data_IF_379503810164
#
_entry.id   IF_379503810164
#
_cell.length_a   1.000
_cell.length_b   1.000
_cell.length_c   1.000
_cell.angle_alpha   90.00
_cell.angle_beta   90.00
_cell.angle_gamma   90.00
#
_symmetry.space_group_name_H-M   'P 1'
#
loop_
_entity.id
_entity.type
_entity.pdbx_description
1 polymer ?
#
# COMPACT_ATOMS: atom_id res chain seq x y z
N UNK A 1 24.77 -48.55 17.12
CA UNK A 1 23.44 -48.14 16.44
C UNK A 1 22.56 -47.13 17.38
N UNK A 2 22.31 -47.46 18.58
CA UNK A 2 21.57 -46.45 19.48
C UNK A 2 22.03 -44.99 19.42
N UNK A 3 22.76 -44.89 19.23
CA UNK A 3 23.19 -43.59 19.55
C UNK A 3 23.18 -42.65 18.53
N UNK A 4 22.62 -42.96 17.22
CA UNK A 4 23.04 -42.13 15.97
C UNK A 4 21.17 -41.54 16.07
N UNK A 5 20.28 -42.18 16.32
CA UNK A 5 19.00 -41.66 16.51
C UNK A 5 18.53 -39.91 16.89
N UNK A 6 19.26 -40.01 18.74
CA UNK A 6 19.03 -38.79 19.33
C UNK A 6 19.98 -37.65 18.77
N UNK A 7 21.31 -38.09 18.34
CA UNK A 7 21.74 -36.98 17.47
C UNK A 7 21.02 -36.41 16.18
N UNK A 8 20.31 -37.63 15.22
CA UNK A 8 19.23 -36.62 14.24
C UNK A 8 18.04 -36.06 14.45
N UNK A 9 17.77 -36.41 15.68
CA UNK A 9 16.59 -35.65 16.45
C UNK A 9 17.11 -34.06 16.87
N UNK A 10 18.10 -33.90 17.06
CA UNK A 10 18.41 -32.88 18.03
C UNK A 10 19.19 -31.71 16.57
N UNK A 11 19.85 -32.43 16.06
CA UNK A 11 20.62 -32.04 14.22
C UNK A 11 18.62 -31.45 13.94
N UNK A 12 17.29 -31.91 13.82
CA UNK A 12 16.39 -31.87 13.11
C UNK A 12 15.89 -30.34 13.88
N UNK A 13 15.74 -30.44 15.37
CA UNK A 13 15.08 -29.90 16.34
C UNK A 13 16.32 -28.50 16.15
N UNK A 14 17.28 -28.29 15.91
CA UNK A 14 17.99 -27.22 15.74
C UNK A 14 17.72 -26.57 14.13
N UNK A 15 17.95 -27.28 13.37
CA UNK A 15 16.98 -26.76 12.19
C UNK A 15 15.77 -25.70 11.85
N UNK A 16 14.94 -26.59 12.79
CA UNK A 16 13.65 -25.94 13.29
C UNK A 16 13.70 -25.04 13.96
N UNK A 17 14.59 -24.51 15.09
CA UNK A 17 14.43 -23.61 15.79
C UNK A 17 15.00 -22.37 15.08
N UNK A 18 16.35 -22.26 14.24
CA UNK A 18 17.01 -21.38 13.50
C UNK A 18 15.99 -20.78 12.52
N UNK A 19 14.97 -21.95 11.60
CA UNK A 19 14.13 -21.42 10.73
C UNK A 19 13.15 -20.86 10.82
N UNK A 20 12.52 -21.34 12.70
CA UNK A 20 11.43 -20.40 13.24
C UNK A 20 12.20 -18.59 13.94
N UNK A 21 13.18 -18.81 13.73
CA UNK A 21 13.82 -17.42 14.54
C UNK A 21 14.31 -16.28 13.21
N UNK A 22 14.50 -16.67 11.77
CA UNK A 22 14.03 -16.03 10.92
C UNK A 22 13.00 -15.83 9.92
N UNK A 23 12.30 -16.82 10.10
CA UNK A 23 10.97 -16.24 9.78
C UNK A 23 9.93 -14.76 10.06
N UNK A 24 10.14 -14.22 10.93
CA UNK A 24 10.17 -13.07 11.15
C UNK A 24 10.90 -12.18 10.42
N UNK A 25 11.83 -11.93 10.37
CA UNK A 25 12.95 -11.11 9.55
C UNK A 25 12.27 -11.35 7.54
N UNK A 26 12.45 -12.29 7.73
CA UNK A 26 11.90 -12.41 6.46
C UNK A 26 10.41 -11.81 6.29
N UNK A 27 9.39 -12.22 6.98
CA UNK A 27 7.95 -11.50 6.76
C UNK A 27 8.48 -10.20 6.99
N UNK A 28 9.06 -9.42 7.78
CA UNK A 28 8.86 -7.85 7.98
C UNK A 28 9.86 -7.67 6.78
N UNK A 29 10.93 -8.47 5.74
CA UNK A 29 11.41 -7.86 4.68
C UNK A 29 10.98 -7.85 3.42
N UNK A 30 9.82 -9.05 3.17
CA UNK A 30 9.10 -9.60 1.91
C UNK A 30 8.08 -8.77 2.05
N UNK A 31 7.25 -8.81 3.56
CA UNK A 31 5.29 -8.49 3.17
C UNK A 31 5.43 -7.05 3.68
N UNK A 32 6.58 -6.22 4.25
CA UNK A 32 6.03 -5.06 4.35
C UNK A 32 7.18 -3.94 3.97
N UNK A 33 8.63 -4.30 3.86
CA UNK A 33 9.62 -3.35 3.36
C UNK A 33 9.67 -3.34 2.36
N UNK A 34 9.50 -3.85 1.21
CA UNK A 34 9.19 -4.69 -0.39
C UNK A 34 8.39 -3.84 -0.74
N UNK A 35 7.02 -4.36 -0.59
CA UNK A 35 5.95 -3.40 -1.30
C UNK A 35 6.11 -2.11 -0.90
N UNK A 36 6.36 -1.93 0.29
CA UNK A 36 6.50 -0.36 1.06
C UNK A 36 7.50 0.52 0.17
N UNK A 37 8.48 0.33 -0.48
CA UNK A 37 9.39 0.84 -1.16
C UNK A 37 8.96 0.77 -2.45
N UNK A 38 8.46 -0.14 -3.37
CA UNK A 38 7.98 -0.43 -4.73
C UNK A 38 7.14 0.93 -4.54
N UNK A 39 6.10 1.04 -3.77
CA UNK A 39 4.42 1.63 -3.69
C UNK A 39 5.60 3.44 -3.26
N UNK A 40 6.20 3.47 -2.26
CA UNK A 40 6.85 4.97 -2.36
C UNK A 40 8.16 5.41 -3.73
N UNK A 41 8.66 4.49 -4.43
CA UNK A 41 9.41 4.84 -5.63
C UNK A 41 8.21 4.83 -6.63
N UNK A 42 7.27 4.12 -6.70
CA UNK A 42 6.00 4.43 -7.71
C UNK A 42 5.26 6.08 -7.62
N UNK A 43 4.72 6.03 -6.40
CA UNK A 43 4.16 7.18 -6.04
C UNK A 43 5.13 8.85 -6.43
N UNK A 44 6.20 8.32 -5.90
CA UNK A 44 6.76 9.63 -6.32
C UNK A 44 7.30 10.25 -7.92
N UNK A 45 7.68 8.07 -8.72
CA UNK A 45 7.84 8.67 -10.10
C UNK A 45 6.43 9.45 -10.51
N UNK A 46 5.49 8.69 -10.36
CA UNK A 46 4.05 9.15 -10.70
C UNK A 46 4.25 10.79 -10.47
N UNK A 47 4.25 11.33 -9.29
CA UNK A 47 4.39 12.68 -8.58
C UNK A 47 5.07 13.25 -9.44
N UNK A 48 6.57 12.97 -9.95
CA UNK A 48 7.62 13.93 -10.55
C UNK A 48 7.16 14.04 -11.92
N UNK A 49 6.88 12.69 -12.35
CA UNK A 49 6.09 12.84 -14.19
C UNK A 49 4.92 14.05 -13.95
N UNK A 50 3.72 14.14 -12.81
CA UNK A 50 2.52 15.08 -12.40
C UNK A 50 3.21 16.42 -12.92
N UNK A 51 4.48 16.37 -12.09
CA UNK A 51 4.79 18.18 -11.62
C UNK A 51 5.61 18.44 -13.27
N UNK A 52 6.29 17.20 -13.69
CA UNK A 52 7.37 17.87 -15.01
C UNK A 52 5.76 18.17 -16.26
N UNK A 53 4.91 17.16 -16.62
CA UNK A 53 3.62 17.55 -17.06
C UNK A 53 3.10 18.62 -17.11
N UNK A 54 2.83 19.21 -15.66
CA UNK A 54 2.30 20.55 -15.26
C UNK A 54 3.32 21.61 -15.65
N UNK A 55 4.45 21.79 -15.48
CA UNK A 55 5.54 22.74 -15.75
C UNK A 55 6.17 23.04 -17.39
N UNK A 56 5.84 22.10 -18.10
CA UNK A 56 5.82 22.28 -19.64
C UNK A 56 5.01 22.91 -20.29
N UNK A 57 3.17 22.92 -19.53
CA UNK A 57 2.03 23.12 -20.20
C UNK A 57 2.01 24.60 -19.70
N UNK A 58 2.27 25.30 -18.56
CA UNK A 58 2.74 26.22 -18.13
C UNK A 58 4.00 26.99 -18.97
N UNK A 59 4.58 26.72 -19.61
CA UNK A 59 5.42 27.16 -20.40
C UNK A 59 4.87 27.30 -21.83
N UNK A 60 3.88 26.46 -22.02
CA UNK A 60 3.33 26.83 -23.67
C UNK A 60 2.10 27.51 -23.45
N UNK A 61 1.64 27.87 -22.72
CA UNK A 61 0.18 28.41 -22.31
C UNK A 61 0.72 29.85 -22.02
N UNK A 62 1.29 30.74 -21.98
CA UNK A 62 1.80 32.18 -22.07
C UNK A 62 1.54 32.81 -23.30
N UNK A 63 1.85 31.97 -24.48
CA UNK A 63 1.53 32.57 -26.10
C UNK A 63 0.19 32.51 -26.67
N UNK A 64 -0.10 31.79 -26.36
CA UNK A 64 -1.30 30.98 -27.81
C UNK A 64 -2.57 30.78 -27.31
N UNK A 65 -3.57 31.66 -27.68
CA UNK A 65 -4.78 31.54 -28.38
C UNK A 65 -6.22 31.24 -28.01
N UNK A 66 -7.13 31.40 -27.67
CA UNK A 66 -8.42 31.60 -27.21
C UNK A 66 -8.74 30.36 -28.09
N UNK A 67 -8.48 28.79 -28.02
CA UNK A 67 -9.05 27.37 -28.04
C UNK A 67 -9.61 26.96 -27.10
N UNK A 68 -10.49 26.45 -27.45
CA UNK A 68 -11.46 25.57 -26.60
C UNK A 68 -11.21 24.26 -26.05
N UNK A 69 -9.85 23.57 -26.96
CA UNK A 69 -9.52 22.56 -26.66
C UNK A 69 -8.07 22.92 -25.25
N UNK A 70 -8.03 24.25 -24.91
CA UNK A 70 -7.59 24.02 -23.59
C UNK A 70 -8.19 23.85 -22.62
N UNK A 71 -9.67 24.30 -22.31
CA UNK A 71 -10.52 24.25 -21.48
C UNK A 71 -10.86 22.69 -20.70
N UNK A 72 -10.62 21.62 -22.30
CA UNK A 72 -10.25 20.54 -21.69
C UNK A 72 -9.49 19.82 -21.15
N UNK A 73 -8.35 19.98 -21.93
CA UNK A 73 -6.84 20.01 -21.28
C UNK A 73 -6.94 20.41 -19.58
N UNK A 74 -7.44 21.51 -18.99
CA UNK A 74 -7.70 21.92 -17.96
C UNK A 74 -8.18 20.91 -17.00
N UNK A 75 -9.54 20.35 -17.54
CA UNK A 75 -10.40 19.71 -16.66
C UNK A 75 -9.69 18.41 -16.54
N UNK A 76 -8.95 18.06 -17.17
CA UNK A 76 -8.06 16.40 -17.04
C UNK A 76 -7.35 16.69 -16.48
N UNK A 77 -6.25 17.52 -16.32
CA UNK A 77 -5.63 17.97 -15.50
C UNK A 77 -5.90 18.13 -13.95
N UNK A 78 -7.24 18.51 -13.82
CA UNK A 78 -7.67 18.95 -12.23
C UNK A 78 -8.11 17.52 -12.07
N UNK A 79 -8.57 16.61 -12.53
CA UNK A 79 -8.83 15.50 -12.54
C UNK A 79 -7.39 14.47 -11.91
N UNK A 80 -6.53 14.24 -13.11
CA UNK A 80 -5.23 14.23 -12.74
C UNK A 80 -4.50 14.57 -11.25
N UNK A 81 -4.56 15.53 -11.18
CA UNK A 81 -3.91 16.02 -9.53
C UNK A 81 -4.66 15.93 -8.64
N UNK A 82 -6.15 15.58 -8.37
CA UNK A 82 -7.03 15.40 -7.89
C UNK A 82 -6.63 13.71 -6.98
N UNK A 83 -6.93 12.91 -8.55
CA UNK A 83 -6.61 11.50 -8.10
C UNK A 83 -5.08 10.75 -7.87
N UNK A 84 -3.63 11.97 -8.36
CA UNK A 84 -2.61 11.76 -7.45
C UNK A 84 -2.89 12.27 -5.88
N UNK A 85 -3.29 13.37 -5.62
CA UNK A 85 -3.70 13.33 -3.88
C UNK A 85 -4.87 12.64 -3.18
N UNK A 86 -5.64 12.16 -3.69
CA UNK A 86 -6.11 11.27 -3.43
C UNK A 86 -5.60 9.85 -3.47
N UNK A 87 -4.67 9.23 -4.36
CA UNK A 87 -3.77 8.06 -3.85
C UNK A 87 -2.64 8.51 -2.83
N UNK A 88 -1.80 9.81 -3.05
CA UNK A 88 -1.40 9.83 -1.65
C UNK A 88 -1.75 10.11 0.17
N UNK A 89 -3.35 10.30 0.09
CA UNK A 89 -4.29 10.52 1.31
C UNK A 89 -4.19 8.59 1.46
N UNK A 90 -4.64 8.03 0.48
CA UNK A 90 -4.62 6.87 0.59
C UNK A 90 -3.22 6.30 1.00
N UNK A 91 -2.46 6.63 0.31
CA UNK A 91 -1.02 5.51 0.62
C UNK A 91 -0.38 5.94 2.36
N UNK A 92 -0.75 7.48 2.89
CA UNK A 92 -0.56 7.89 3.94
C UNK A 92 -1.98 7.04 5.12
N UNK A 93 -2.92 7.21 4.61
CA UNK A 93 -3.84 6.08 5.63
C UNK A 93 -3.49 4.71 5.47
N UNK A 94 -3.12 4.32 4.81
CA UNK A 94 -2.64 2.66 4.57
C UNK A 94 -1.29 2.32 5.73
N UNK A 95 -0.26 3.44 5.13
CA UNK A 95 0.92 3.63 6.10
C UNK A 95 0.52 4.00 7.82
N UNK A 96 -0.11 4.61 7.83
CA UNK A 96 -0.49 5.19 8.99
C UNK A 96 -1.39 4.13 9.97
N UNK A 97 -2.29 3.35 9.41
CA UNK A 97 -3.14 2.02 9.75
C UNK A 97 -1.87 0.51 10.22
N UNK A 98 -1.08 0.44 9.90
CA UNK A 98 0.08 -0.55 9.09
C UNK A 98 1.09 -0.53 10.44
N UNK A 99 1.77 0.74 10.13
CA UNK A 99 2.87 0.82 10.75
C UNK A 99 2.75 0.28 12.35
N UNK A 100 1.60 0.65 13.29
CA UNK A 100 1.93 -0.22 14.78
C UNK A 100 2.23 -1.68 14.68
N UNK A 101 1.36 -2.09 13.59
CA UNK A 101 1.47 -3.88 13.50
C UNK A 101 3.14 -3.74 13.00
N UNK A 102 3.44 -3.33 11.90
CA UNK A 102 4.90 -3.43 11.95
C UNK A 102 5.75 -3.12 13.14
N UNK A 103 5.75 -1.82 13.76
CA UNK A 103 6.54 -1.99 14.87
C UNK A 103 6.13 -2.99 16.05
N UNK A 104 5.12 -3.06 16.16
CA UNK A 104 4.85 -4.50 17.26
C UNK A 104 5.45 -5.64 16.73
N UNK A 105 5.68 -6.20 15.34
CA UNK A 105 6.20 -7.15 14.66
C UNK A 105 7.63 -7.10 14.64
N UNK A 106 8.36 -6.23 14.62
CA UNK A 106 9.92 -5.64 15.37
C UNK A 106 10.37 -5.60 16.77
N UNK A 107 9.16 -5.32 17.46
CA UNK A 107 9.62 -5.03 18.69
C UNK A 107 9.50 -6.50 19.33
N UNK A 108 8.22 -7.41 18.68
CA UNK A 108 7.91 -8.60 19.40
C UNK A 108 8.84 -9.69 19.04
N UNK A 109 9.96 -9.45 18.27
CA UNK A 109 11.51 -10.00 18.41
C UNK A 109 12.19 -9.97 19.55
N UNK A 110 12.03 -8.90 20.38
CA UNK A 110 12.70 -8.72 21.74
C UNK A 110 11.79 -8.46 23.23
N UNK A 111 10.38 -8.53 23.04
CA UNK A 111 9.93 -8.89 24.55
C UNK A 111 8.63 -9.56 24.46
N UNK A 112 7.64 -9.77 25.43
CA UNK A 112 6.28 -10.20 25.29
C UNK A 112 4.91 -9.01 25.19
N UNK A 113 4.56 -8.68 23.96
CA UNK A 113 3.34 -7.53 23.78
C UNK A 113 2.15 -8.22 24.82
N UNK A 114 1.31 -7.53 25.25
CA UNK A 114 -0.33 -7.68 25.52
C UNK A 114 -0.49 -8.06 24.39
N UNK A 115 -1.67 -9.25 24.43
CA UNK A 115 -2.24 -9.85 23.58
C UNK A 115 -3.28 -8.54 22.86
N UNK A 116 -3.90 -7.63 23.86
CA UNK A 116 -5.20 -6.86 23.92
C UNK A 116 -4.45 -6.04 22.61
N UNK A 117 -3.28 -5.35 22.87
CA UNK A 117 -2.40 -4.35 21.80
C UNK A 117 -2.95 -4.50 20.74
N UNK A 118 -2.22 -5.78 20.42
CA UNK A 118 -2.16 -6.64 19.15
C UNK A 118 -2.91 -6.97 18.18
N UNK A 119 -3.97 -7.35 19.01
CA UNK A 119 -6.00 -7.15 18.37
C UNK A 119 -5.85 -5.88 18.29
N UNK A 120 -5.99 -4.78 18.89
CA UNK A 120 -6.40 -3.45 18.43
C UNK A 120 -5.79 -2.76 17.99
N UNK A 121 -4.44 -2.72 17.24
CA UNK A 121 -3.82 -2.57 16.03
C UNK A 121 -4.05 -3.20 14.91
N UNK A 122 -4.55 -4.68 14.96
CA UNK A 122 -4.78 -5.11 13.94
C UNK A 122 -6.20 -5.01 13.29
N UNK A 123 -6.94 -4.49 14.06
CA UNK A 123 -8.49 -4.18 13.66
C UNK A 123 -8.49 -2.69 13.37
N UNK A 124 -7.41 -1.89 13.74
CA UNK A 124 -7.33 -0.49 12.90
C UNK A 124 -6.68 -0.80 11.51
N UNK A 125 -5.28 -1.66 11.54
CA UNK A 125 -5.15 -1.96 10.09
C UNK A 125 -6.07 -2.44 9.29
N UNK A 126 -6.92 -3.19 9.78
CA UNK A 126 -8.13 -3.51 8.69
C UNK A 126 -9.03 -2.48 8.43
N UNK A 127 -9.31 -1.58 9.59
CA UNK A 127 -10.23 -0.48 8.94
C UNK A 127 -9.16 0.37 8.10
N UNK A 128 -8.15 0.64 8.37
CA UNK A 128 -7.20 1.82 7.34
C UNK A 128 -7.54 1.01 5.79
N UNK A 129 -7.50 -0.43 5.54
CA UNK A 129 -7.60 -1.16 4.40
C UNK A 129 -9.48 -0.85 4.41
N UNK A 130 -10.15 -1.47 4.86
CA UNK A 130 -11.67 -0.85 4.47
C UNK A 130 -11.96 0.99 4.06
N UNK A 131 -11.66 1.83 4.61
CA UNK A 131 -11.29 3.45 4.03
C UNK A 131 -10.76 3.27 2.89
N UNK A 132 -9.56 2.51 2.48
CA UNK A 132 -9.19 3.12 1.33
C UNK A 132 -9.94 2.49 -0.13
N UNK A 133 -10.35 1.05 0.38
CA UNK A 133 -11.39 0.23 -0.53
C UNK A 133 -12.72 1.35 -0.81
N UNK A 134 -13.15 1.72 0.28
CA UNK A 134 -14.40 2.52 0.53
C UNK A 134 -14.65 3.58 -0.18
N UNK A 135 -12.64 4.64 -0.30
CA UNK A 135 -12.53 5.91 -1.22
C UNK A 135 -12.15 5.60 -2.30
N UNK A 136 -11.90 4.90 -2.84
CA UNK A 136 -11.25 4.08 -3.96
C UNK A 136 -12.68 4.10 -4.84
N UNK A 137 -13.51 3.46 -4.55
CA UNK A 137 -14.96 2.85 -4.43
C UNK A 137 -15.90 4.14 -5.15
N UNK A 138 -15.97 5.26 -4.00
CA UNK A 138 -16.48 6.32 -3.43
C UNK A 138 -16.24 7.32 -5.07
N UNK A 139 -14.91 7.16 -5.15
CA UNK A 139 -13.78 8.33 -5.95
C UNK A 139 -14.31 8.24 -7.48
N UNK A 140 -13.92 6.38 -7.87
CA UNK A 140 -13.64 6.27 -8.84
C UNK A 140 -14.74 6.10 -9.44
N UNK A 141 -15.79 6.77 -10.18
CA UNK A 141 -17.11 6.75 -10.98
C UNK A 141 -16.95 5.97 -11.78
N UNK A 142 -15.90 5.84 -12.62
CA UNK A 142 -16.39 4.36 -13.60
C UNK A 142 -16.20 3.38 -13.23
N UNK A 143 -15.31 2.99 -11.88
CA UNK A 143 -15.56 1.34 -11.51
C UNK A 143 -17.23 1.26 -10.75
N UNK A 144 -17.70 2.46 -10.53
CA UNK A 144 -19.04 2.64 -9.60
C UNK A 144 -20.20 2.33 -11.05
N UNK A 145 -19.65 2.93 -12.57
CA UNK A 145 -20.42 2.76 -13.51
C UNK A 145 -20.66 1.25 -13.85
N UNK A 146 -18.99 0.87 -14.04
CA UNK A 146 -18.95 -0.73 -14.40
C UNK A 146 -19.46 -1.57 -13.59
N UNK A 147 -19.69 -1.38 -12.26
CA UNK A 147 -20.15 -2.44 -11.37
C UNK A 147 -21.68 -2.28 -11.07
N UNK A 148 -22.51 -1.36 -11.48
CA UNK A 148 -23.89 -1.17 -11.76
C UNK A 148 -24.13 -2.03 -12.79
N UNK A 149 -23.28 -1.78 -14.44
CA UNK A 149 -23.64 -2.25 -15.14
C UNK A 149 -23.95 -4.08 -15.44
N UNK A 150 -23.08 -4.32 -14.56
CA UNK A 150 -22.79 -5.51 -14.51
C UNK A 150 -23.82 -6.30 -13.48
N UNK A 151 -24.09 -5.81 -12.62
CA UNK A 151 -25.40 -6.11 -11.44
C UNK A 151 -26.48 -6.07 -12.17
N UNK A 152 -26.61 -4.87 -13.07
CA UNK A 152 -28.02 -4.81 -14.14
C UNK A 152 -28.14 -6.17 -15.11
N UNK A 153 -26.84 -7.06 -15.24
CA UNK A 153 -27.06 -7.99 -16.84
C UNK A 153 -26.91 -9.27 -15.81
N UNK A 154 -26.54 -9.23 -14.70
CA UNK A 154 -27.08 -10.48 -13.94
C UNK A 154 -28.56 -10.83 -13.14
N UNK A 155 -29.28 -9.68 -13.81
CA UNK A 155 -30.55 -9.29 -12.98
C UNK A 155 -31.55 -9.68 -14.09
#
# INVERSE_FOLDING_TARGET
>A
MGLLAPLMLLSKNLSICVTQQWMPYYKLGVIVIFPSLISIIANSVIFNFACLSTRRIRLHGGIASMNPIRSRQERLRHREVYLLKQMAFMFCVHVGGWAPIYIIAASNIHGYLFSALYSFFFVLAQISTLCNILNLFLCHHEIRQYLINQIQQLL
#
